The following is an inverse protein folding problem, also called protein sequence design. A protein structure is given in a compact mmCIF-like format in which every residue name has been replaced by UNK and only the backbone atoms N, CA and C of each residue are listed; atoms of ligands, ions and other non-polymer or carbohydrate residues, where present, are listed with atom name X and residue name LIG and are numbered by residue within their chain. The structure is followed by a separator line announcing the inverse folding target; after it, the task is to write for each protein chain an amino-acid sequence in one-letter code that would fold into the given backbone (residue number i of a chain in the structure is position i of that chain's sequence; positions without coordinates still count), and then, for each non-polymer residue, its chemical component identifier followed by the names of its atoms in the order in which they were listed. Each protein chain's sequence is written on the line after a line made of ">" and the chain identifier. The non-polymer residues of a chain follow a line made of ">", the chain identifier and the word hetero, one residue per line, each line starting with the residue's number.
data_IF_374412981246
#
_entry.id   IF_374412981246
#
_cell.length_a   1.000
_cell.length_b   1.000
_cell.length_c   1.000
_cell.angle_alpha   90.00
_cell.angle_beta   90.00
_cell.angle_gamma   90.00
#
_symmetry.space_group_name_H-M   'P 1'
#
loop_
_entity.id
_entity.type
_entity.pdbx_description
1 polymer ?
#
# COMPACT_ATOMS: atom_id res chain seq x y z
N UNK A 1 11.03 9.86 12.34
CA UNK A 1 12.25 9.20 12.24
C UNK A 1 11.62 7.76 13.12
N UNK A 2 11.15 7.24 12.69
CA UNK A 2 10.29 6.02 13.29
C UNK A 2 11.73 5.87 14.60
N UNK A 3 10.83 5.28 15.50
CA UNK A 3 11.73 4.76 17.29
C UNK A 3 12.44 3.06 16.57
N UNK A 4 11.87 2.74 15.37
CA UNK A 4 12.27 1.45 15.57
C UNK A 4 13.04 1.09 13.81
N UNK A 5 13.30 2.16 12.92
CA UNK A 5 14.18 1.97 12.39
C UNK A 5 15.48 1.09 12.20
N UNK A 6 15.50 0.09 11.30
CA UNK A 6 16.52 -0.62 11.04
C UNK A 6 16.78 -2.09 12.18
N UNK A 7 15.45 -2.26 13.06
CA UNK A 7 15.17 -3.03 14.19
C UNK A 7 14.42 -4.06 12.86
N UNK A 8 14.99 -5.44 12.97
CA UNK A 8 14.52 -6.81 12.55
C UNK A 8 13.29 -6.76 13.54
N UNK A 9 11.82 -6.72 12.63
CA UNK A 9 10.52 -7.17 13.25
C UNK A 9 9.89 -8.11 12.19
N UNK A 10 11.33 -9.38 12.13
CA UNK A 10 10.36 -10.40 11.30
C UNK A 10 9.02 -11.48 12.28
N UNK A 11 10.03 -11.27 13.65
CA UNK A 11 9.28 -12.66 14.06
C UNK A 11 8.04 -11.58 15.05
N UNK A 12 7.65 -10.56 14.70
CA UNK A 12 7.30 -9.88 15.08
C UNK A 12 5.88 -10.03 14.06
N UNK A 13 6.14 -9.34 12.71
CA UNK A 13 5.03 -9.15 11.39
C UNK A 13 4.50 -10.67 10.84
N UNK A 14 5.64 -11.82 10.55
CA UNK A 14 5.44 -12.82 9.53
C UNK A 14 4.44 -13.43 10.45
N UNK A 15 4.15 -14.14 11.43
CA UNK A 15 3.17 -14.78 11.41
C UNK A 15 1.65 -14.11 11.92
N UNK A 16 1.25 -12.84 11.38
CA UNK A 16 0.07 -12.54 11.23
C UNK A 16 0.26 -12.51 9.47
N UNK A 17 1.25 -12.41 8.35
CA UNK A 17 1.20 -12.16 7.45
C UNK A 17 0.96 -13.56 7.12
N UNK A 18 1.42 -15.17 7.23
CA UNK A 18 1.04 -16.11 6.94
C UNK A 18 -0.34 -16.44 6.95
N UNK A 19 -0.57 -15.77 8.39
CA UNK A 19 -2.41 -15.88 8.50
C UNK A 19 -3.30 -15.12 7.99
N UNK A 20 -3.06 -14.13 7.48
CA UNK A 20 -3.95 -13.59 6.42
C UNK A 20 -4.02 -14.26 5.29
N UNK A 21 -2.14 -14.39 4.65
CA UNK A 21 -2.29 -15.25 3.02
C UNK A 21 -3.19 -16.59 3.54
N UNK A 22 -2.96 -17.64 4.55
CA UNK A 22 -3.82 -18.45 4.30
C UNK A 22 -5.03 -18.40 4.40
N UNK A 23 -5.89 -17.84 5.73
CA UNK A 23 -7.07 -17.39 5.45
C UNK A 23 -8.14 -16.58 4.27
N UNK A 24 -7.37 -16.15 3.50
CA UNK A 24 -7.95 -14.91 2.85
C UNK A 24 -7.37 -14.83 1.23
N UNK A 25 -7.40 -15.43 0.25
CA UNK A 25 -6.87 -16.28 -1.27
C UNK A 25 -6.96 -14.27 -1.78
N UNK A 26 -7.11 -13.39 -1.52
CA UNK A 26 -7.09 -12.17 -2.18
C UNK A 26 -6.48 -11.02 -1.49
N UNK A 27 -6.01 -11.38 0.13
CA UNK A 27 -5.02 -10.63 0.15
C UNK A 27 -3.78 -10.79 -0.25
N UNK A 28 -2.66 -9.82 -0.17
CA UNK A 28 -1.07 -9.76 -0.43
C UNK A 28 -0.67 -8.35 0.11
N UNK A 29 0.40 -8.36 0.08
CA UNK A 29 1.57 -7.07 0.29
C UNK A 29 1.54 -6.65 -1.36
N UNK A 30 1.84 -5.78 -1.54
CA UNK A 30 1.47 -4.69 -2.86
C UNK A 30 2.85 -4.11 -2.93
N UNK A 31 3.56 -3.67 -2.08
CA UNK A 31 4.62 -3.06 -2.10
C UNK A 31 5.58 -3.19 -0.74
N UNK A 32 6.82 -2.79 -0.39
CA UNK A 32 7.40 -1.88 0.66
C UNK A 32 7.92 -3.34 1.68
N UNK A 33 7.18 -4.87 1.35
CA UNK A 33 7.46 -5.94 2.22
C UNK A 33 8.66 -6.18 3.16
N UNK A 34 9.96 -6.00 2.56
CA UNK A 34 10.96 -5.68 3.10
C UNK A 34 11.48 -4.62 3.91
N UNK A 35 10.41 -3.43 3.59
CA UNK A 35 11.46 -2.37 4.07
C UNK A 35 10.59 -2.40 5.86
N UNK A 36 9.23 -2.97 5.47
CA UNK A 36 8.25 -2.89 6.48
C UNK A 36 9.12 -4.46 7.87
N UNK A 37 9.44 -5.18 6.81
CA UNK A 37 9.66 -5.94 7.80
C UNK A 37 11.31 -5.53 8.98
N UNK A 38 11.90 -4.58 8.53
CA UNK A 38 13.27 -3.90 8.71
C UNK A 38 12.63 -2.60 9.75
N UNK A 39 11.77 -2.27 9.87
CA UNK A 39 11.11 -0.93 11.19
C UNK A 39 11.06 -0.01 10.15
N UNK A 40 10.84 0.06 8.67
CA UNK A 40 10.81 1.33 7.84
C UNK A 40 9.52 1.13 7.17
N UNK A 41 8.78 2.12 7.95
CA UNK A 41 7.16 2.26 6.98
C UNK A 41 6.42 1.58 7.95
N UNK A 42 5.45 0.92 6.91
CA UNK A 42 4.26 0.64 7.52
C UNK A 42 3.58 -0.95 6.17
N UNK A 43 2.63 -1.44 6.46
CA UNK A 43 2.84 -2.72 5.49
C UNK A 43 2.03 -2.35 4.65
N UNK A 44 1.71 -1.79 3.57
CA UNK A 44 1.11 -1.82 1.88
C UNK A 44 0.52 -3.00 1.53
N UNK A 45 -0.90 -3.39 1.51
CA UNK A 45 -1.65 -4.52 1.30
C UNK A 45 -2.89 -4.43 0.63
N UNK A 46 -3.50 -5.12 0.02
CA UNK A 46 -4.52 -5.05 -0.69
C UNK A 46 -5.53 -6.26 -0.06
N UNK A 47 -6.54 -5.92 -0.52
CA UNK A 47 -7.89 -7.22 -0.17
C UNK A 47 -9.27 -6.70 -0.53
N UNK A 48 -9.96 -7.72 -1.01
CA UNK A 48 -11.41 -7.02 -1.26
C UNK A 48 -11.72 -6.42 -0.23
N UNK A 49 -13.20 -5.51 0.03
CA UNK A 49 -13.58 -4.69 0.76
C UNK A 49 -14.71 -5.79 1.68
N UNK A 50 -14.97 -7.10 1.18
CA UNK A 50 -15.80 -7.83 1.88
C UNK A 50 -14.56 -8.73 2.94
N UNK A 51 -13.42 -8.84 2.62
CA UNK A 51 -12.76 -9.02 3.83
C UNK A 51 -11.93 -8.40 4.67
N UNK A 52 -12.64 -7.07 5.12
CA UNK A 52 -11.82 -6.29 5.83
C UNK A 52 -12.23 -6.34 6.92
N UNK A 53 -13.25 -6.45 7.82
CA UNK A 53 -13.55 -7.23 8.81
C UNK A 53 -12.49 -8.50 9.62
N UNK A 54 -12.46 -9.17 8.40
CA UNK A 54 -12.13 -10.33 8.49
C UNK A 54 -10.24 -9.86 9.27
N UNK A 55 -9.62 -9.33 8.41
CA UNK A 55 -8.37 -8.68 8.56
C UNK A 55 -8.54 -7.88 9.96
N UNK A 56 -9.60 -7.09 10.27
CA UNK A 56 -9.17 -6.30 11.42
C UNK A 56 -9.47 -7.61 12.37
N UNK A 57 -10.19 -8.52 12.32
CA UNK A 57 -10.01 -9.67 13.39
C UNK A 57 -8.65 -10.50 13.50
N UNK A 58 -8.38 -10.88 12.52
CA UNK A 58 -6.55 -11.26 12.92
C UNK A 58 -5.59 -9.99 13.07
N UNK A 59 -5.83 -9.02 12.46
CA UNK A 59 -4.68 -8.13 13.24
C UNK A 59 -4.92 -7.38 14.75
N UNK A 60 -6.52 -7.63 15.19
CA UNK A 60 -6.38 -7.27 16.74
C UNK A 60 -6.17 -8.26 17.30
N UNK A 61 -6.04 -9.41 17.32
CA UNK A 61 -5.96 -10.95 17.37
C UNK A 61 -4.63 -11.12 17.60
N UNK A 62 -3.51 -10.89 16.77
CA UNK A 62 -2.08 -10.59 16.74
C UNK A 62 -1.85 -9.52 17.63
N UNK A 63 -2.50 -8.71 17.63
CA UNK A 63 -1.91 -7.22 18.35
C UNK A 63 -1.89 -7.56 19.92
N UNK A 64 -3.30 -7.99 20.19
CA UNK A 64 -3.54 -8.38 21.33
C UNK A 64 -2.46 -9.33 22.13
N UNK A 65 -2.20 -10.31 21.25
CA UNK A 65 -1.20 -11.61 21.46
C UNK A 65 0.21 -11.23 21.87
N UNK A 66 0.67 -10.04 21.04
CA UNK A 66 1.75 -9.52 21.11
C UNK A 66 1.78 -8.24 22.65
N UNK A 67 0.67 -8.03 23.29
CA UNK A 67 0.82 -6.64 24.03
C UNK A 67 0.58 -5.17 23.32
N UNK A 68 0.26 -5.39 22.23
CA UNK A 68 -0.07 -4.22 21.77
C UNK A 68 -1.28 -4.00 21.56
N UNK A 69 -2.08 -2.42 21.56
CA UNK A 69 -2.99 -2.41 22.05
C UNK A 69 -3.73 -0.75 22.38
N UNK A 70 -4.62 -0.04 22.20
CA UNK A 70 -5.75 -1.05 21.72
C UNK A 70 -5.53 -0.68 19.93
N UNK A 71 -6.91 -1.59 19.31
CA UNK A 71 -6.73 -1.43 17.79
C UNK A 71 -7.69 -0.75 17.37
N UNK A 72 -7.11 0.47 16.64
CA UNK A 72 -8.41 0.95 15.72
C UNK A 72 -8.35 1.11 13.89
N UNK A 73 -9.31 1.23 13.52
CA UNK A 73 -9.92 0.52 12.01
C UNK A 73 -10.45 1.81 11.53
N UNK A 74 -9.83 2.70 10.16
CA UNK A 74 -10.39 3.70 10.00
C UNK A 74 -10.62 3.36 8.54
N UNK A 75 -11.91 3.51 7.57
CA UNK A 75 -12.19 3.27 6.39
C UNK A 75 -12.86 4.67 6.02
N UNK A 76 -12.30 5.82 6.50
CA UNK A 76 -12.62 7.00 6.02
C UNK A 76 -12.41 7.85 4.65
N UNK A 77 -11.00 6.84 4.15
CA UNK A 77 -10.81 7.17 2.71
C UNK A 77 -11.39 5.76 1.75
N UNK A 78 -11.95 6.17 1.30
CA UNK A 78 -12.85 5.37 0.05
C UNK A 78 -12.01 4.43 -0.20
N UNK A 79 -12.12 3.17 -0.45
CA UNK A 79 -11.22 2.10 -1.04
C UNK A 79 -10.00 1.52 -0.34
N UNK A 80 -10.17 2.41 0.81
CA UNK A 80 -8.48 2.07 1.64
C UNK A 80 -8.91 1.83 3.16
N UNK A 81 -8.28 0.76 3.77
CA UNK A 81 -8.36 0.45 5.05
C UNK A 81 -6.95 0.48 5.83
N UNK A 82 -7.23 1.78 6.79
CA UNK A 82 -5.77 1.97 7.68
C UNK A 82 -6.40 1.10 9.32
N UNK A 83 -4.98 0.13 9.65
CA UNK A 83 -5.20 -0.52 10.42
C UNK A 83 -4.32 -0.52 11.33
N UNK A 84 -4.67 0.19 12.50
CA UNK A 84 -3.46 0.60 13.70
C UNK A 84 -3.29 -0.20 15.09
N UNK A 85 -2.68 -0.73 15.46
CA UNK A 85 -2.70 -1.07 16.48
C UNK A 85 -1.40 -0.26 18.01
N UNK A 86 -1.98 0.07 18.82
CA UNK A 86 -1.33 0.94 19.72
C UNK A 86 0.29 0.56 20.54
N UNK A 87 1.34 0.54 20.27
CA UNK A 87 2.03 0.83 21.09
C UNK A 87 2.45 1.44 22.16
N UNK A 88 2.12 1.66 23.47
CA UNK A 88 2.30 2.22 24.52
C UNK A 88 3.73 2.80 24.76
N UNK A 89 4.66 1.73 24.20
CA UNK A 89 5.92 1.66 25.31
C UNK A 89 6.58 2.72 24.84
N UNK A 90 6.68 2.16 23.22
CA UNK A 90 6.96 3.64 22.38
C UNK A 90 6.50 4.80 21.49
N UNK A 91 5.05 4.97 22.30
CA UNK A 91 4.33 5.84 21.94
C UNK A 91 4.01 5.96 20.76
N UNK A 92 4.11 4.91 19.71
CA UNK A 92 4.08 4.86 18.16
C UNK A 92 2.85 3.73 17.57
N UNK A 93 2.44 3.79 16.45
CA UNK A 93 1.68 2.94 15.82
C UNK A 93 2.15 1.90 15.21
N UNK A 94 1.98 0.51 15.19
CA UNK A 94 1.74 -0.50 14.17
C UNK A 94 0.73 -0.55 12.74
N UNK A 95 1.11 -0.26 11.75
CA UNK A 95 0.24 0.28 10.77
C UNK A 95 0.12 -0.81 9.67
N UNK A 96 -1.12 -1.61 9.14
CA UNK A 96 -1.31 -2.23 7.99
C UNK A 96 -2.42 -1.38 7.00
N UNK A 97 -1.91 -0.83 6.22
CA UNK A 97 -2.70 -0.47 4.94
C UNK A 97 -3.39 -1.67 3.92
N UNK A 98 -4.65 -1.53 3.86
CA UNK A 98 -5.27 -2.56 3.09
C UNK A 98 -6.45 -1.81 1.96
N UNK A 99 -5.69 -1.78 0.71
CA UNK A 99 -6.17 -1.31 -0.66
C UNK A 99 -7.68 -2.10 -1.00
N UNK A 100 -8.45 -1.81 -1.11
CA UNK A 100 -9.69 -2.01 -1.58
C UNK A 100 -9.90 -2.15 -3.30
N UNK A 101 -8.66 -1.28 -3.63
CA UNK A 101 -8.40 -0.88 -4.75
C UNK A 101 -7.28 -0.16 -5.08
N UNK A 102 -6.32 0.69 -6.30
CA UNK A 102 -5.95 1.57 -6.32
C UNK A 102 -5.94 2.04 -7.64
N UNK A 103 -5.49 3.89 -7.43
CA UNK A 103 -5.77 4.79 -8.36
C UNK A 103 -4.60 5.32 -9.38
N UNK A 104 -4.71 5.69 -10.06
CA UNK A 104 -3.74 6.57 -11.24
C UNK A 104 -4.27 7.24 -12.12
N UNK A 105 -3.43 8.67 -11.99
CA UNK A 105 -4.33 9.86 -12.74
C UNK A 105 -6.37 9.59 -12.97
N UNK A 106 -6.56 8.91 -11.95
CA UNK A 106 -8.34 8.92 -11.66
C UNK A 106 -8.75 7.61 -12.19
N UNK A 107 -8.26 7.17 -12.72
CA UNK A 107 -8.67 4.88 -13.36
C UNK A 107 -8.42 4.33 -12.01
N UNK A 108 -8.61 3.53 -12.06
CA UNK A 108 -8.60 2.12 -11.33
C UNK A 108 -7.55 1.13 -12.01
N UNK A 109 -6.63 1.72 -11.17
CA UNK A 109 -4.76 0.74 -11.73
C UNK A 109 -5.60 -0.63 -11.54
N UNK A 110 -5.72 -1.21 -10.63
CA UNK A 110 -5.85 -2.69 -10.32
C UNK A 110 -7.09 -2.95 -8.99
N UNK A 111 -7.57 -3.65 -9.09
CA UNK A 111 -8.36 -4.35 -7.79
C UNK A 111 -7.27 -5.55 -7.18
N UNK A 112 -7.76 -6.31 -5.99
CA UNK A 112 -6.82 -6.95 -5.28
C UNK A 112 -7.17 -8.24 -6.23
N UNK A 113 -7.93 -8.16 -6.55
CA UNK A 113 -8.51 -9.81 -7.86
C UNK A 113 -7.07 -9.53 -8.51
N UNK A 114 -7.32 -8.39 -9.74
CA UNK A 114 -6.19 -8.39 -10.77
C UNK A 114 -5.15 -8.87 -10.44
N UNK A 115 -4.39 -8.49 -9.13
CA UNK A 115 -2.89 -8.72 -8.44
C UNK A 115 -2.87 -10.39 -8.46
N UNK A 116 -3.53 -10.61 -8.10
CA UNK A 116 -3.66 -12.50 -7.80
C UNK A 116 -2.67 -13.15 -8.31
N UNK A 117 -2.79 -12.98 -10.07
CA UNK A 117 -1.86 -13.70 -11.03
C UNK A 117 -0.36 -13.30 -11.44
N UNK A 118 0.06 -12.15 -10.32
CA UNK A 118 1.18 -11.54 -10.11
C UNK A 118 1.66 -11.67 -8.81
N UNK A 119 0.79 -12.24 -7.91
CA UNK A 119 1.11 -12.45 -6.97
C UNK A 119 2.24 -13.92 -6.68
N UNK A 120 3.05 -13.91 -5.53
CA UNK A 120 3.43 -15.49 -4.97
C UNK A 120 3.26 -15.23 -3.28
N UNK A 121 3.51 -16.73 -3.24
CA UNK A 121 4.17 -16.81 -1.92
C UNK A 121 5.67 -17.05 -1.55
N UNK A 122 6.22 -16.08 -0.54
CA UNK A 122 7.78 -16.13 -0.93
C UNK A 122 8.31 -17.34 0.05
N UNK A 123 9.75 -17.41 0.68
CA UNK A 123 9.83 -18.11 1.42
C UNK A 123 9.83 -18.20 2.94
N UNK A 124 9.10 -16.71 2.95
CA UNK A 124 8.76 -16.45 4.39
C UNK A 124 7.45 -16.91 4.46
N UNK A 125 6.84 -17.37 3.18
CA UNK A 125 5.22 -18.08 3.71
C UNK A 125 4.29 -17.65 3.54
N UNK A 126 4.30 -15.73 3.26
CA UNK A 126 3.18 -15.16 2.86
C UNK A 126 2.91 -14.67 1.69
N UNK A 127 1.59 -13.95 1.16
CA UNK A 127 1.35 -13.57 0.19
C UNK A 127 2.16 -12.20 -0.53
N UNK A 128 2.89 -12.00 -1.50
CA UNK A 128 3.46 -10.71 -1.85
C UNK A 128 3.18 -10.65 -3.36
N UNK A 129 2.94 -9.44 -4.39
CA UNK A 129 3.17 -9.01 -5.53
C UNK A 129 4.81 -9.09 -5.82
N UNK A 130 5.00 -9.89 -6.83
CA UNK A 130 6.52 -10.26 -7.58
C UNK A 130 7.00 -8.79 -7.87
N UNK A 131 8.56 -9.07 -7.82
CA UNK A 131 9.49 -7.76 -7.83
C UNK A 131 9.24 -6.56 -9.12
N UNK A 132 9.21 -7.75 -9.89
CA UNK A 132 8.83 -6.85 -11.19
C UNK A 132 7.27 -5.93 -11.40
N UNK A 133 6.24 -7.09 -10.93
CA UNK A 133 4.86 -6.71 -10.66
C UNK A 133 5.22 -5.48 -10.11
N UNK A 134 5.52 -5.54 -8.80
CA UNK A 134 5.49 -4.16 -7.61
C UNK A 134 6.33 -3.06 -8.90
N UNK A 135 7.62 -2.98 -9.22
CA UNK A 135 8.10 -2.49 -10.40
C UNK A 135 7.36 -1.68 -11.26
N UNK A 136 6.76 -2.38 -12.08
CA UNK A 136 5.75 -2.14 -12.96
C UNK A 136 4.62 -0.32 -12.27
N UNK A 137 4.03 -1.33 -10.68
CA UNK A 137 2.80 -0.50 -10.07
C UNK A 137 3.43 0.79 -9.70
N UNK A 138 5.06 0.44 -9.01
CA UNK A 138 5.75 1.90 -8.73
C UNK A 138 6.43 2.74 -9.94
N UNK A 139 6.84 2.18 -10.83
CA UNK A 139 7.16 2.97 -12.38
C UNK A 139 6.19 3.90 -12.75
N UNK A 140 4.52 3.40 -12.69
CA UNK A 140 3.38 4.25 -12.83
C UNK A 140 3.30 5.37 -11.76
N UNK A 141 3.09 4.97 -10.71
CA UNK A 141 2.50 5.98 -9.33
C UNK A 141 3.59 6.89 -8.85
N UNK A 142 5.08 5.81 -8.82
CA UNK A 142 5.88 7.44 -8.13
C UNK A 142 7.41 7.33 -9.31
N UNK A 143 7.48 6.96 -10.93
CA UNK A 143 8.18 7.22 -11.80
C UNK A 143 7.79 8.24 -13.11
N UNK A 144 6.32 8.64 -13.31
CA UNK A 144 5.58 9.32 -14.14
C UNK A 144 5.19 10.57 -13.39
N UNK A 145 5.87 11.51 -13.95
CA UNK A 145 5.20 13.10 -13.96
C UNK A 145 4.32 13.45 -15.08
N UNK A 146 3.42 14.31 -14.52
CA UNK A 146 2.28 14.56 -15.99
C UNK A 146 3.45 14.78 -17.86
N UNK A 147 2.99 14.76 -18.59
CA UNK A 147 3.34 14.82 -19.99
C UNK A 147 3.99 13.55 -19.99
N UNK A 148 3.91 12.48 -19.81
CA UNK A 148 4.99 11.43 -19.60
C UNK A 148 6.45 11.58 -19.26
N UNK A 149 6.38 12.43 -18.61
CA UNK A 149 8.08 12.83 -17.83
C UNK A 149 8.46 12.20 -16.90
N UNK A 150 9.68 11.47 -16.41
CA UNK A 150 10.47 10.94 -15.45
C UNK A 150 10.05 11.52 -14.10
N UNK A 151 10.13 10.76 -13.23
CA UNK A 151 10.67 11.65 -11.72
C UNK A 151 11.45 10.63 -11.41
N UNK A 152 12.48 11.06 -11.22
CA UNK A 152 13.91 9.98 -11.15
C UNK A 152 14.22 10.18 -9.64
N UNK A 153 13.72 10.83 -8.50
CA UNK A 153 13.55 10.84 -7.58
C UNK A 153 12.88 9.84 -7.11
N UNK A 154 11.27 9.73 -7.78
CA UNK A 154 10.66 8.71 -7.36
C UNK A 154 11.00 7.14 -7.61
N UNK A 155 11.69 7.28 -8.65
CA UNK A 155 12.28 5.82 -9.27
C UNK A 155 13.04 5.82 -8.43
N UNK A 156 14.11 6.41 -7.94
CA UNK A 156 15.78 6.29 -6.93
C UNK A 156 15.00 5.85 -5.47
N UNK A 157 14.20 6.44 -5.10
CA UNK A 157 13.24 5.83 -3.90
C UNK A 157 12.82 4.90 -3.80
N UNK A 158 12.23 4.31 -4.39
CA UNK A 158 11.35 3.20 -4.70
C UNK A 158 12.03 2.18 -5.71
N UNK A 159 13.58 2.31 -5.56
CA UNK A 159 14.35 1.24 -6.35
C UNK A 159 13.49 0.28 -7.74
N UNK A 160 12.05 1.33 -8.41
CA UNK A 160 12.34 0.82 -9.68
C UNK A 160 12.53 0.07 -10.95
N UNK A 161 13.96 0.69 -10.93
CA UNK A 161 14.70 0.11 -11.98
C UNK A 161 15.35 -1.05 -11.30
N UNK A 162 15.99 -1.24 -10.61
CA UNK A 162 16.17 -2.70 -9.40
C UNK A 162 15.07 -3.81 -9.07
N UNK A 163 13.74 -3.34 -9.18
CA UNK A 163 12.67 -4.37 -9.15
C UNK A 163 12.04 -4.67 -10.49
N UNK A 164 12.51 -3.98 -11.58
CA UNK A 164 11.82 -4.44 -12.74
C UNK A 164 13.29 -5.48 -13.27
N UNK A 165 14.75 -5.15 -13.25
CA UNK A 165 15.80 -6.14 -13.25
C UNK A 165 16.20 -7.33 -12.37
N UNK A 166 15.41 -7.29 -11.62
CA UNK A 166 14.94 -8.39 -10.47
C UNK A 166 13.71 -9.71 -11.32
N UNK A 167 12.68 -9.27 -11.50
CA UNK A 167 12.06 -9.89 -12.11
C UNK A 167 11.19 -9.42 -13.69
N UNK A 168 11.96 -9.76 -14.48
CA UNK A 168 11.44 -9.36 -16.03
C UNK A 168 10.36 -9.88 -16.42
N UNK A 169 9.74 -11.27 -15.75
CA UNK A 169 8.72 -11.71 -16.16
C UNK A 169 7.62 -11.24 -15.64
N UNK A 170 7.68 -11.23 -14.27
CA UNK A 170 6.66 -10.58 -13.43
C UNK A 170 6.52 -8.95 -14.26
N UNK A 171 7.21 -8.45 -14.24
CA UNK A 171 7.17 -7.31 -14.94
C UNK A 171 6.13 -6.76 -16.36
N UNK A 172 6.50 -8.09 -16.98
CA UNK A 172 5.84 -8.45 -18.50
C UNK A 172 4.03 -9.00 -17.90
N UNK A 173 3.91 -9.64 -17.16
CA UNK A 173 2.93 -10.37 -16.44
C UNK A 173 1.88 -8.65 -15.97
N UNK A 174 2.77 -7.98 -14.87
CA UNK A 174 1.73 -6.96 -14.65
C UNK A 174 1.50 -6.00 -15.47
N UNK A 175 2.09 -5.63 -16.40
CA UNK A 175 2.42 -4.66 -17.75
C UNK A 175 0.64 -4.80 -18.45
N UNK A 176 0.91 -6.45 -18.59
CA UNK A 176 -0.92 -7.10 -19.50
C UNK A 176 -2.03 -6.61 -18.72
N UNK A 177 -1.96 -6.52 -17.27
CA UNK A 177 -3.06 -5.71 -15.97
C UNK A 177 -3.45 -4.79 -16.62
N UNK A 178 -2.57 -3.51 -17.95
CA UNK A 178 -3.23 -2.39 -17.98
C UNK A 178 -3.71 -2.67 -19.63
N UNK A 179 -3.99 -3.71 -20.02
CA UNK A 179 -4.80 -4.04 -21.10
C UNK A 179 -4.00 -3.29 -22.48
N UNK A 180 -4.40 -2.61 -23.07
CA UNK A 180 -3.70 -1.67 -24.66
C UNK A 180 -2.70 -0.66 -24.14
N UNK A 181 -2.36 -0.04 -23.12
CA UNK A 181 -1.09 0.44 -22.13
C UNK A 181 -0.12 -0.37 -22.01
N UNK A 182 -0.76 -2.02 -21.70
CA UNK A 182 0.32 -2.65 -21.75
C UNK A 182 1.49 -2.52 -22.42
N UNK A 183 1.90 -2.99 -23.97
CA UNK A 183 3.13 -3.17 -24.25
C UNK A 183 3.78 -1.24 -24.45
N UNK A 184 2.82 -0.37 -24.37
CA UNK A 184 3.54 0.94 -23.95
C UNK A 184 4.28 0.73 -22.34
N UNK A 185 3.85 0.10 -21.51
CA UNK A 185 3.92 0.24 -20.22
C UNK A 185 5.61 -0.87 -19.96
N UNK A 186 5.40 -1.64 -20.77
CA UNK A 186 6.75 -2.79 -21.14
C UNK A 186 7.91 -2.30 -21.77
N UNK A 187 7.70 -1.33 -22.84
CA UNK A 187 8.27 -0.57 -23.20
C UNK A 187 9.09 0.84 -22.42
N UNK A 188 8.21 1.05 -21.23
CA UNK A 188 9.02 2.15 -20.90
C UNK A 188 9.90 1.59 -19.54
N UNK A 189 9.15 0.23 -19.09
CA UNK A 189 10.15 -0.86 -18.01
C UNK A 189 11.17 -0.90 -18.74
N UNK A 190 11.43 -1.46 -20.10
CA UNK A 190 12.39 -1.42 -20.54
C UNK A 190 13.58 -0.64 -20.88
N UNK A 191 12.71 0.71 -21.05
CA UNK A 191 14.22 1.70 -21.24
C UNK A 191 14.22 2.44 -19.57
N UNK A 192 13.94 2.13 -19.01
CA UNK A 192 14.01 2.43 -17.09
C UNK A 192 15.46 1.89 -16.79
N UNK A 193 15.19 0.43 -17.11
CA UNK A 193 15.98 -0.95 -16.89
C UNK A 193 17.42 -0.27 -17.77
N UNK A 194 17.82 0.14 -18.58
CA UNK A 194 18.67 0.69 -19.27
C UNK A 194 19.25 1.57 -19.07
N UNK A 195 18.64 2.63 -17.77
CA UNK A 195 19.13 4.11 -17.34
C UNK A 195 18.51 4.75 -18.27
N UNK A 196 17.39 4.53 -19.20
CA UNK A 196 16.88 5.38 -20.42
C UNK A 196 15.36 5.80 -19.97
N UNK A 197 15.06 6.68 -20.40
CA UNK A 197 13.25 6.95 -20.22
C UNK A 197 12.55 7.10 -22.14
N UNK A 198 11.54 6.46 -22.10
CA UNK A 198 10.70 6.10 -23.39
C UNK A 198 9.53 7.31 -23.26
N UNK A 199 9.45 8.30 -23.21
CA UNK A 199 8.51 9.34 -23.29
C UNK A 199 7.18 9.04 -24.22
N UNK A 200 7.65 8.95 -24.88
CA UNK A 200 6.38 8.50 -26.06
C UNK A 200 5.16 7.24 -25.50
N UNK A 201 6.16 6.38 -24.85
CA UNK A 201 5.53 5.42 -24.44
C UNK A 201 5.05 5.16 -23.20
N UNK A 202 5.10 6.29 -22.69
CA UNK A 202 4.84 6.75 -20.93
C UNK A 202 3.52 7.98 -20.88
N UNK A 203 3.59 9.06 -22.27
CA UNK A 203 2.42 9.85 -22.64
C UNK A 203 1.02 8.64 -23.14
N UNK A 204 1.47 7.56 -23.51
CA UNK A 204 0.85 6.75 -24.17
C UNK A 204 0.05 5.92 -22.71
N UNK A 205 0.28 5.14 -21.81
CA UNK A 205 0.08 4.77 -20.13
C UNK A 205 -0.89 6.13 -19.79
N UNK A 206 -0.17 7.45 -19.60
CA UNK A 206 -1.09 8.35 -19.15
C UNK A 206 -2.48 8.93 -20.05
N UNK A 207 -2.26 8.79 -21.61
CA UNK A 207 -3.53 8.85 -22.04
C UNK A 207 -4.68 8.00 -22.13
N UNK A 208 -4.14 6.73 -21.77
CA UNK A 208 -5.13 5.97 -21.45
C UNK A 208 -5.78 5.73 -20.41
N UNK A 209 -4.66 6.01 -19.25
CA UNK A 209 -5.24 6.01 -17.89
C UNK A 209 -6.82 7.24 -17.35
N UNK A 210 -6.59 8.59 -18.46
CA UNK A 210 -7.42 9.66 -18.70
C UNK A 210 -8.44 9.12 -19.22
N UNK A 211 -8.13 8.85 -20.17
CA UNK A 211 -9.66 8.19 -20.81
C UNK A 211 -10.24 7.55 -20.21
N UNK A 212 -9.86 6.09 -19.61
CA UNK A 212 -10.12 5.87 -18.40
C UNK A 212 -10.99 6.14 -17.36
N UNK A 213 -10.43 7.02 -16.70
CA UNK A 213 -10.68 7.95 -15.88
C UNK A 213 -12.23 8.96 -15.94
N UNK A 214 -12.53 8.64 -17.53
CA UNK A 214 -13.49 9.30 -17.70
C UNK A 214 -14.66 8.48 -17.27
N UNK A 215 -14.70 7.01 -17.24
CA UNK A 215 -15.63 6.57 -16.98
C UNK A 215 -15.87 5.73 -15.52
N UNK A 216 -15.27 6.37 -14.46
CA UNK A 216 -15.50 6.69 -13.05
C UNK A 216 -14.81 7.73 -12.25
N UNK A 217 -16.39 9.00 -12.83
CA UNK A 217 -16.14 9.80 -11.83
C UNK A 217 -16.04 9.83 -10.78
N UNK A 218 -16.99 8.54 -9.89
CA UNK A 218 -16.85 8.36 -8.31
C UNK A 218 -15.25 8.32 -7.94
N UNK A 219 -14.21 8.11 -8.49
CA UNK A 219 -12.87 7.96 -7.93
C UNK A 219 -12.31 9.47 -8.30
N UNK A 220 -12.55 10.25 -8.80
CA UNK A 220 -12.49 11.78 -9.07
C UNK A 220 -12.55 12.27 -8.10
N UNK A 221 -13.93 12.16 -7.04
CA UNK A 221 -14.97 12.66 -6.45
C UNK A 221 -14.08 12.41 -4.81
N UNK A 222 -13.95 10.96 -5.16
CA UNK A 222 -13.54 10.04 -3.95
C UNK A 222 -11.96 10.87 -3.22
N UNK A 223 -10.96 11.09 -3.92
CA UNK A 223 -9.99 11.64 -4.15
C UNK A 223 -9.83 13.32 -3.74
N UNK A 224 -10.80 13.91 -3.88
CA UNK A 224 -11.08 15.34 -2.81
C UNK A 224 -11.60 15.03 -1.55
N UNK A 225 -12.14 13.94 -1.52
CA UNK A 225 -12.68 13.72 -0.04
C UNK A 225 -12.10 13.09 1.14
N UNK A 226 -10.75 12.35 -0.01
CA UNK A 226 -9.91 12.00 0.99
C UNK A 226 -8.76 13.25 1.05
N UNK A 227 -8.40 14.02 0.53
CA UNK A 227 -7.58 15.46 0.99
C UNK A 227 -8.37 15.60 2.16
N UNK A 228 -9.62 16.16 1.95
CA UNK A 228 -10.22 16.93 3.09
C UNK A 228 -10.31 15.81 4.33
N UNK A 229 -10.41 14.55 4.08
CA UNK A 229 -10.70 13.80 5.81
C UNK A 229 -9.36 13.53 6.41
N UNK A 230 -8.30 13.27 5.26
CA UNK A 230 -7.14 12.92 5.96
C UNK A 230 -5.87 14.11 6.72
N UNK A 231 -6.60 15.13 7.00
CA UNK A 231 -6.49 16.56 7.93
C UNK A 231 -7.27 16.47 9.28
N UNK A 232 -8.61 15.70 9.40
CA UNK A 232 -9.80 16.05 10.04
C UNK A 232 -9.50 15.09 10.84
N UNK A 233 -9.39 14.03 10.14
CA UNK A 233 -9.76 12.11 11.07
C UNK A 233 -8.28 12.23 11.98
N UNK A 234 -8.09 11.96 13.26
CA UNK A 234 -7.19 12.17 14.57
C UNK A 234 -5.94 10.88 14.08
N UNK A 235 -6.76 9.37 12.92
CA UNK A 235 -5.94 8.53 13.22
C UNK A 235 -5.07 8.86 11.80
N UNK A 236 -5.84 9.34 10.49
CA UNK A 236 -5.24 9.64 9.74
C UNK A 236 -3.99 10.71 9.71
N UNK A 237 -4.34 11.66 10.30
CA UNK A 237 -3.35 12.37 11.29
C UNK A 237 -2.20 12.06 11.66
N UNK A 238 -2.73 10.79 12.86
CA UNK A 238 -0.88 10.63 13.36
C UNK A 238 -0.53 9.71 12.41
N UNK A 239 -0.54 8.96 11.05
CA UNK A 239 -0.37 7.87 10.27
C UNK A 239 0.32 9.23 9.32
N UNK A 240 -0.08 10.59 8.95
CA UNK A 240 0.23 11.02 7.59
C UNK A 240 1.20 12.25 8.11
N UNK A 241 1.39 13.38 8.82
CA UNK A 241 1.38 14.31 9.61
C UNK A 241 2.60 14.16 10.89
N UNK A 242 1.87 12.97 11.96
CA UNK A 242 2.89 12.69 13.10
C UNK A 242 3.94 11.66 12.88
N UNK A 243 4.43 11.00 11.69
CA UNK A 243 4.83 9.93 11.26
C UNK A 243 4.67 8.62 12.24
N UNK A 244 3.25 8.17 12.68
CA UNK A 244 2.53 6.92 13.43
C UNK A 244 3.18 7.67 14.76
N UNK A 245 3.82 8.36 15.32
CA UNK A 245 3.97 9.04 16.62
C UNK A 245 2.33 9.74 17.10
N UNK A 246 2.94 9.05 18.47
CA UNK A 246 1.83 10.05 19.57
C UNK A 246 2.34 10.93 20.28
N UNK A 247 1.69 11.95 19.72
CA UNK A 247 2.00 13.10 20.30
C UNK A 247 1.31 13.43 21.37
N UNK A 248 1.72 13.86 22.74
CA UNK A 248 0.76 13.79 23.76
C UNK A 248 0.29 12.48 24.67
N UNK A 249 -0.37 12.15 25.81
CA UNK A 249 -1.10 11.19 26.12
C UNK A 249 -1.77 10.49 25.62
N UNK A 250 -1.25 8.95 25.38
CA UNK A 250 -1.64 8.10 24.62
C UNK A 250 -3.38 7.46 24.64
N UNK A 251 -3.89 7.74 26.11
CA UNK A 251 -4.89 7.83 26.32
C UNK A 251 -6.08 8.39 25.88
N UNK A 252 -5.44 9.73 25.74
CA UNK A 252 -6.13 11.17 25.39
C UNK A 252 -6.79 10.75 23.89
N UNK A 253 -5.31 10.30 22.93
CA UNK A 253 -5.08 10.05 21.43
C UNK A 253 -6.43 9.23 21.32
N UNK A 254 -6.37 7.84 22.11
CA UNK A 254 -7.70 6.75 22.34
C UNK A 254 -8.97 7.00 22.55
N UNK A 255 -9.35 8.20 22.96
CA UNK A 255 -10.43 8.80 23.39
C UNK A 255 -10.87 9.52 22.01
N UNK A 256 -9.89 10.10 21.30
CA UNK A 256 -10.22 11.34 20.73
C UNK A 256 -10.25 10.24 19.28
N UNK A 257 -9.74 9.56 19.04
CA UNK A 257 -9.94 8.18 17.67
C UNK A 257 -11.62 7.55 17.97
N UNK A 258 -11.42 7.25 19.46
CA UNK A 258 -12.78 6.68 19.94
C UNK A 258 -14.17 7.13 19.37
N UNK A 259 -14.20 8.61 19.27
CA UNK A 259 -15.26 9.12 19.00
C UNK A 259 -15.79 8.81 17.77
N UNK A 260 -14.75 8.98 16.75
CA UNK A 260 -15.24 8.36 15.16
C UNK A 260 -14.85 7.36 14.50
N UNK A 261 -14.11 6.39 15.63
CA UNK A 261 -13.27 4.90 14.82
C UNK A 261 -13.86 3.89 16.37
N UNK A 262 -14.08 2.74 15.33
CA UNK A 262 -14.28 1.50 16.63
C UNK A 262 -12.77 1.33 16.71
N UNK A 263 -13.02 0.99 18.16
CA UNK A 263 -11.63 1.07 18.77
C UNK A 263 -11.89 -0.24 19.65
N UNK A 264 -10.86 -1.14 19.20
CA UNK A 264 -11.31 -2.80 19.93
C UNK A 264 -9.76 -2.61 20.91
N UNK A 265 -10.78 -3.10 21.90
CA UNK A 265 -10.11 -2.97 23.38
C UNK A 265 -8.59 -4.22 23.35
N UNK A 266 -8.03 -4.03 24.29
CA UNK A 266 -7.05 -4.73 24.54
C UNK A 266 -7.34 -6.39 24.94
N UNK A 267 -7.20 -7.28 24.33
CA UNK A 267 -7.92 -8.28 24.34
C UNK A 267 -6.55 -9.14 25.49
#
# INVERSE_FOLDING_TARGET
>A
MTTRAGEDLSELWVPLLRRLTERLPAWGLWKNADRALFGYGDFDSTAPERDWDAIIGEFSRWAGSHGYGPVAACPHVAGVLFIVALDRKHRTVLELDVNGRKYFRGWTMFKPEDLTSVMEIDDRGFRRVRPGAEGIILLTQNGLRWGGRPNHEGLRAKLVPELLAADPEGARAAARLFGPAGKALEAGAAAVTKGAWNRPAMLQVEAYALARALMEPAVLTSRLQARRIKNRCPLLRTIFADDREIRGDPDRWVRDVGRDHTVLADG
#
